data_IF_297980515640
#
_entry.id   IF_297980515640
#
_cell.length_a   1.000
_cell.length_b   1.000
_cell.length_c   1.000
_cell.angle_alpha   90.00
_cell.angle_beta   90.00
_cell.angle_gamma   90.00
#
_symmetry.space_group_name_H-M   'P 1'
#
loop_
_entity.id
_entity.type
_entity.pdbx_description
1 polymer ?
#
# COMPACT_ATOMS: atom_id res chain seq x y z
N UNK A 1 -44.67 -1.70 -0.05
CA UNK A 1 -43.29 -2.12 -1.20
C UNK A 1 -42.12 -1.65 -0.74
N UNK A 2 -41.03 -2.09 -0.29
CA UNK A 2 -39.84 -1.48 0.44
C UNK A 2 -38.99 -1.20 -0.71
N UNK A 3 -38.60 -0.35 -1.26
CA UNK A 3 -37.59 0.13 -2.18
C UNK A 3 -36.33 -0.50 -1.51
N UNK A 4 -35.69 -1.34 -1.65
CA UNK A 4 -34.09 -1.56 -1.33
C UNK A 4 -33.10 -0.55 -2.31
N UNK A 5 -32.95 0.45 -1.77
CA UNK A 5 -32.11 1.47 -2.52
C UNK A 5 -30.55 0.27 -2.60
N UNK A 6 -30.27 0.25 -3.87
CA UNK A 6 -29.43 -0.33 -4.00
C UNK A 6 -28.26 0.18 -4.14
N UNK A 7 -27.44 0.55 -3.13
CA UNK A 7 -26.52 1.32 -2.91
C UNK A 7 -25.15 1.01 -3.71
N UNK A 8 -25.32 1.83 -4.62
CA UNK A 8 -24.19 1.69 -5.76
C UNK A 8 -22.69 2.42 -5.18
N UNK A 9 -21.75 1.60 -4.71
CA UNK A 9 -20.46 1.86 -3.87
C UNK A 9 -19.74 2.21 -4.96
N UNK A 10 -19.46 3.25 -5.32
CA UNK A 10 -18.39 3.70 -6.12
C UNK A 10 -16.84 3.62 -5.20
N UNK A 11 -16.40 2.74 -6.00
CA UNK A 11 -15.13 2.46 -5.63
C UNK A 11 -14.66 3.16 -5.72
N UNK A 12 -14.23 4.18 -4.48
CA UNK A 12 -12.72 4.98 -4.63
C UNK A 12 -11.23 4.28 -5.00
N UNK A 13 -11.15 4.06 -6.52
CA UNK A 13 -9.90 3.28 -6.64
C UNK A 13 -8.91 4.96 -6.33
N UNK A 14 -8.13 4.37 -5.29
CA UNK A 14 -6.95 4.83 -4.68
C UNK A 14 -6.13 5.30 -5.48
N UNK A 15 -5.43 7.07 -5.58
CA UNK A 15 -4.85 7.32 -6.38
C UNK A 15 -3.63 6.35 -6.85
N UNK A 16 -2.76 5.65 -5.74
CA UNK A 16 -1.73 4.65 -5.86
C UNK A 16 -1.94 3.53 -6.48
N UNK A 17 -3.08 3.09 -6.90
CA UNK A 17 -3.77 1.68 -7.60
C UNK A 17 -3.71 2.19 -9.07
N UNK A 18 -4.26 3.59 -9.32
CA UNK A 18 -4.46 3.88 -11.07
C UNK A 18 -2.98 4.53 -11.04
N UNK A 19 -1.97 4.92 -10.34
CA UNK A 19 -0.92 4.89 -10.51
C UNK A 19 0.21 3.68 -11.21
N UNK A 20 -0.07 2.59 -10.18
CA UNK A 20 0.69 1.38 -9.99
C UNK A 20 0.26 0.54 -11.70
N UNK A 21 -0.91 1.00 -11.99
CA UNK A 21 -1.85 0.51 -13.08
C UNK A 21 -1.14 1.08 -14.33
N UNK A 22 -0.93 2.44 -14.36
CA UNK A 22 -0.02 3.58 -15.26
C UNK A 22 1.25 3.31 -15.65
N UNK A 23 1.82 3.06 -14.59
CA UNK A 23 3.68 2.75 -14.47
C UNK A 23 3.15 0.88 -15.00
N UNK A 24 2.33 0.02 -14.64
CA UNK A 24 2.48 -1.54 -15.44
C UNK A 24 2.41 -1.09 -16.93
N UNK A 25 1.37 -0.07 -17.47
CA UNK A 25 1.09 -0.08 -18.67
C UNK A 25 2.07 0.52 -19.57
N UNK A 26 3.04 1.88 -19.26
CA UNK A 26 3.91 2.12 -19.37
C UNK A 26 4.78 1.50 -20.10
N UNK A 27 5.43 0.51 -19.12
CA UNK A 27 5.90 -0.71 -19.44
C UNK A 27 5.92 -1.62 -20.23
N UNK A 28 4.68 -2.15 -19.87
CA UNK A 28 4.21 -2.81 -21.35
C UNK A 28 4.26 -2.07 -22.26
N UNK A 29 3.92 -1.23 -22.52
CA UNK A 29 3.98 -0.41 -24.36
C UNK A 29 5.46 0.33 -24.04
N UNK A 30 6.46 -0.62 -23.86
CA UNK A 30 8.05 -0.58 -24.39
C UNK A 30 8.24 1.04 -24.02
N UNK A 31 7.66 2.45 -23.58
CA UNK A 31 8.35 3.51 -23.03
C UNK A 31 9.33 3.24 -22.30
N UNK A 32 9.75 3.07 -21.49
CA UNK A 32 10.58 2.41 -20.23
C UNK A 32 10.89 1.29 -19.94
N UNK A 33 12.07 1.32 -20.46
CA UNK A 33 12.90 0.29 -19.89
C UNK A 33 13.40 -0.36 -18.97
N UNK A 34 13.07 0.30 -17.56
CA UNK A 34 13.20 0.92 -15.95
C UNK A 34 12.82 -0.85 -15.68
N UNK A 35 13.68 -1.63 -14.48
CA UNK A 35 13.32 -2.50 -13.80
C UNK A 35 12.16 -2.62 -12.85
N UNK A 36 11.77 -3.66 -12.98
CA UNK A 36 10.29 -4.13 -12.52
C UNK A 36 10.48 -3.69 -11.43
N UNK A 37 10.75 -4.09 -10.29
CA UNK A 37 11.09 -3.23 -9.45
C UNK A 37 11.16 -1.88 -8.84
N UNK A 38 11.31 -1.12 -10.36
CA UNK A 38 11.07 0.43 -10.29
C UNK A 38 9.50 1.00 -10.83
N UNK A 39 9.09 -0.20 -11.51
CA UNK A 39 7.38 0.08 -12.04
C UNK A 39 6.81 0.41 -10.15
N UNK A 40 7.10 -1.05 -9.46
CA UNK A 40 6.42 -1.30 -8.11
C UNK A 40 6.59 -0.43 -6.92
N UNK A 41 7.86 0.39 -7.59
CA UNK A 41 7.97 2.05 -6.35
C UNK A 41 7.03 2.09 -5.82
N UNK A 42 5.70 2.47 -6.34
CA UNK A 42 4.84 3.18 -5.30
C UNK A 42 4.22 2.11 -4.19
N UNK A 43 4.03 1.02 -4.58
CA UNK A 43 3.94 -0.50 -3.56
C UNK A 43 4.74 -0.15 -2.57
N UNK A 44 6.16 -0.67 -3.08
CA UNK A 44 6.96 -0.69 -2.24
C UNK A 44 7.26 0.86 -0.96
N UNK A 45 7.04 1.92 -1.48
CA UNK A 45 7.05 3.27 -0.63
C UNK A 45 5.54 3.14 0.51
N UNK A 46 4.70 2.43 -0.27
CA UNK A 46 3.63 2.10 0.86
C UNK A 46 3.78 1.18 1.72
N UNK A 47 4.59 -0.03 1.28
CA UNK A 47 5.18 -1.09 2.31
C UNK A 47 5.81 -0.77 3.34
N UNK A 48 6.90 -0.17 2.54
CA UNK A 48 8.27 0.36 3.54
C UNK A 48 7.61 1.62 4.83
N UNK A 49 6.98 2.38 4.06
CA UNK A 49 6.39 3.50 5.50
C UNK A 49 5.69 2.68 6.44
N UNK A 50 4.50 1.96 5.77
CA UNK A 50 4.01 0.66 6.65
C UNK A 50 4.85 -0.05 7.96
N UNK A 51 5.37 -0.97 6.99
CA UNK A 51 6.86 -1.49 7.87
C UNK A 51 7.54 -0.70 8.99
N UNK A 52 7.81 0.50 8.63
CA UNK A 52 8.62 1.70 9.11
C UNK A 52 7.87 1.98 10.80
N UNK A 53 6.23 2.41 10.33
CA UNK A 53 5.73 2.77 11.38
C UNK A 53 5.47 1.49 12.26
N UNK A 54 5.48 0.11 11.64
CA UNK A 54 4.99 -1.50 12.45
C UNK A 54 6.35 -1.14 12.83
N UNK A 55 7.80 -1.37 12.84
CA UNK A 55 8.65 -1.48 13.94
C UNK A 55 8.73 -0.32 14.24
N UNK A 56 8.58 0.87 14.66
CA UNK A 56 8.56 2.14 15.66
C UNK A 56 7.41 1.78 16.47
N UNK A 57 6.87 1.23 16.78
CA UNK A 57 5.88 0.89 17.55
C UNK A 57 5.64 -1.01 18.46
N UNK A 58 6.36 -1.74 17.46
CA UNK A 58 6.73 -3.33 18.01
C UNK A 58 7.97 -2.86 18.76
N UNK A 59 8.82 -2.44 18.05
CA UNK A 59 10.35 -2.15 18.93
C UNK A 59 10.33 -1.81 20.35
N UNK A 60 9.57 -0.33 20.91
CA UNK A 60 9.62 0.43 22.16
C UNK A 60 8.30 -0.33 22.79
N UNK A 61 7.32 -1.38 22.45
CA UNK A 61 6.64 -2.19 23.06
C UNK A 61 7.27 -3.66 23.56
N UNK A 62 7.88 -4.26 22.47
CA UNK A 62 9.09 -5.44 22.84
C UNK A 62 9.98 -4.85 24.16
N UNK A 63 10.70 -3.71 23.93
CA UNK A 63 12.13 -3.75 24.96
C UNK A 63 10.63 -3.34 26.40
N UNK A 64 9.65 -2.18 26.38
CA UNK A 64 8.51 -2.16 27.85
C UNK A 64 8.39 -3.75 27.87
N UNK A 65 7.82 -4.64 26.92
CA UNK A 65 7.90 -5.83 27.79
C UNK A 65 8.72 -6.85 27.88
N UNK A 66 9.66 -5.96 27.86
CA UNK A 66 11.30 -7.36 28.12
C UNK A 66 11.55 -6.68 29.50
N UNK A 67 11.11 -5.26 29.50
CA UNK A 67 11.39 -4.49 31.23
C UNK A 67 10.63 -4.41 31.75
N UNK A 68 9.38 -5.45 31.72
CA UNK A 68 8.33 -5.68 32.93
C UNK A 68 8.36 -7.19 32.78
N UNK A 69 9.43 -8.07 32.53
CA UNK A 69 9.39 -9.07 32.68
C UNK A 69 10.22 -9.66 33.54
N UNK A 70 10.90 -8.91 34.42
CA UNK A 70 11.91 -8.87 35.31
C UNK A 70 10.84 -8.58 36.68
#
# INVERSE_FOLDING_TARGET
MSDKSVRVSSGNIGFGGLLTILFIGLKLGNVIDWSWWWVLSPLWISFLFLLLMLMLIVIPSLIIALARKD
#
